data_IF_141890556166
#
_entry.id   IF_141890556166
#
_cell.length_a   1.000
_cell.length_b   1.000
_cell.length_c   1.000
_cell.angle_alpha   90.00
_cell.angle_beta   90.00
_cell.angle_gamma   90.00
#
_symmetry.space_group_name_H-M   'P 1'
#
loop_
_entity.id
_entity.type
_entity.pdbx_description
1 polymer ?
#
# COMPACT_ATOMS: atom_id res chain seq x y z
N UNK A 1 -8.00 5.49 7.50
CA UNK A 1 -7.34 6.78 7.38
C UNK A 1 -6.58 6.56 6.62
N UNK A 2 -5.24 5.72 6.42
CA UNK A 2 -4.17 6.17 5.76
C UNK A 2 -4.05 5.46 4.50
N UNK A 3 -4.58 4.85 4.08
CA UNK A 3 -5.50 5.01 2.64
C UNK A 3 -6.08 6.07 2.17
N UNK A 4 -6.74 7.10 2.66
CA UNK A 4 -6.97 8.44 2.34
C UNK A 4 -5.75 9.83 2.10
N UNK A 5 -4.82 9.18 1.92
CA UNK A 5 -3.64 10.08 2.03
C UNK A 5 -3.17 9.65 0.18
N UNK A 6 -3.69 8.32 0.09
CA UNK A 6 -2.67 7.37 -1.03
C UNK A 6 -3.68 8.16 -2.23
N UNK A 7 -2.90 8.39 -3.45
CA UNK A 7 -3.16 9.11 -4.87
C UNK A 7 -3.92 10.35 -5.12
N UNK A 8 -3.45 11.31 -4.10
CA UNK A 8 -3.42 12.65 -3.66
C UNK A 8 -2.37 13.58 -3.97
N UNK A 9 -2.70 15.04 -4.17
CA UNK A 9 -1.12 15.76 -4.22
C UNK A 9 -0.42 15.38 -3.24
N UNK A 10 -0.69 15.26 -1.81
CA UNK A 10 0.37 14.95 -0.77
C UNK A 10 0.69 13.42 -0.42
N UNK A 11 0.07 13.00 -1.36
CA UNK A 11 0.96 11.59 -2.05
C UNK A 11 1.65 11.76 -2.69
N UNK A 12 1.73 12.76 -3.84
CA UNK A 12 2.35 12.93 -4.80
C UNK A 12 3.99 14.00 -4.50
N UNK A 13 3.71 14.40 -3.61
CA UNK A 13 4.59 15.08 -3.12
C UNK A 13 5.54 14.65 -2.12
N UNK A 14 4.63 13.52 -1.39
CA UNK A 14 5.59 12.86 -0.75
C UNK A 14 5.33 11.03 -0.48
N UNK A 15 5.32 10.50 -1.56
CA UNK A 15 4.65 9.14 -1.52
C UNK A 15 5.50 7.95 -0.80
N UNK A 16 6.81 8.47 -0.32
CA UNK A 16 7.68 7.42 0.36
C UNK A 16 6.78 7.71 1.98
N UNK A 17 6.67 8.67 2.51
CA UNK A 17 6.47 8.97 3.63
C UNK A 17 4.92 8.16 4.04
N UNK A 18 3.78 8.51 2.90
CA UNK A 18 2.44 8.20 3.20
C UNK A 18 2.70 6.26 2.94
N UNK A 19 3.26 6.16 1.77
CA UNK A 19 3.12 4.48 1.86
C UNK A 19 4.19 3.88 3.31
N UNK A 20 5.10 4.53 3.94
CA UNK A 20 5.70 4.07 4.99
C UNK A 20 4.84 4.32 6.17
N UNK A 21 4.12 4.75 6.38
CA UNK A 21 3.10 4.82 7.37
C UNK A 21 1.98 3.84 7.44
N UNK A 22 1.39 3.82 6.11
CA UNK A 22 1.04 2.29 5.96
C UNK A 22 1.77 1.17 6.02
N UNK A 23 3.14 1.28 5.64
CA UNK A 23 4.06 0.08 5.65
C UNK A 23 3.71 -0.57 7.41
N UNK A 24 4.36 0.47 7.99
CA UNK A 24 4.38 0.34 9.42
C UNK A 24 3.30 -0.20 9.95
N UNK A 25 2.36 0.35 9.84
CA UNK A 25 0.26 -0.25 10.04
C UNK A 25 0.07 -1.84 10.18
N UNK A 26 0.62 -1.91 8.31
CA UNK A 26 0.49 -3.18 8.68
C UNK A 26 1.90 -4.23 9.21
N UNK A 27 2.83 -4.03 8.97
CA UNK A 27 3.72 -4.67 10.02
C UNK A 27 3.36 -4.88 11.17
N UNK A 28 2.90 -3.73 11.85
CA UNK A 28 2.23 -3.86 13.31
C UNK A 28 1.12 -4.68 13.43
N UNK A 29 0.05 -4.39 12.38
CA UNK A 29 -0.93 -5.91 12.51
C UNK A 29 -0.39 -6.86 12.14
N UNK A 30 0.40 -7.62 11.42
CA UNK A 30 0.62 -8.60 10.95
C UNK A 30 1.40 -9.69 12.44
N UNK A 31 2.33 -8.21 12.80
CA UNK A 31 2.93 -8.83 14.24
C UNK A 31 1.99 -9.49 15.27
N UNK A 32 0.56 -8.69 15.31
CA UNK A 32 -0.07 -8.99 16.54
C UNK A 32 -0.68 -10.51 16.25
N UNK A 33 -0.99 -11.16 14.98
CA UNK A 33 -1.29 -12.39 14.36
C UNK A 33 -0.44 -13.76 14.36
N UNK A 34 0.98 -13.17 15.20
CA UNK A 34 1.88 -13.95 15.49
C UNK A 34 1.91 -16.00 16.55
N UNK A 35 0.90 -15.05 17.16
CA UNK A 35 0.39 -16.44 18.11
C UNK A 35 -0.80 -17.12 17.41
N UNK A 36 -1.22 -16.93 16.33
CA UNK A 36 -1.51 -17.96 15.28
C UNK A 36 -1.15 -19.54 14.74
N UNK A 37 -1.69 -20.78 14.98
CA UNK A 37 -1.34 -21.44 14.35
C UNK A 37 -1.18 -21.35 12.95
N UNK A 38 0.00 -21.65 12.66
CA UNK A 38 0.67 -21.02 11.04
C UNK A 38 -0.15 -21.48 9.78
N UNK A 39 -0.87 -22.62 10.03
CA UNK A 39 -1.87 -22.95 8.54
C UNK A 39 -3.27 -21.48 8.82
N UNK A 40 -3.98 -21.32 10.01
CA UNK A 40 -4.73 -20.06 9.67
C UNK A 40 -3.95 -18.63 9.64
N UNK A 41 -2.46 -18.86 10.35
CA UNK A 41 -1.65 -17.33 9.98
C UNK A 41 -1.85 -16.88 8.48
N UNK A 42 -1.46 -18.10 7.65
CA UNK A 42 -0.96 -17.73 6.50
C UNK A 42 -2.49 -17.82 5.31
N UNK A 43 -3.90 -18.46 6.00
CA UNK A 43 -4.84 -17.80 5.57
C UNK A 43 -5.38 -17.12 5.48
N UNK A 44 -5.19 -16.57 6.72
CA UNK A 44 -5.55 -14.49 6.60
C UNK A 44 -4.84 -13.61 6.63
N UNK A 45 -3.53 -14.07 6.34
CA UNK A 45 -2.31 -13.37 5.52
C UNK A 45 -2.33 -12.94 4.19
N UNK A 46 -2.99 -14.21 3.58
CA UNK A 46 -3.01 -14.31 1.96
C UNK A 46 -4.88 -12.81 1.71
N UNK A 47 -5.46 -13.66 2.76
CA UNK A 47 -7.07 -12.73 2.64
C UNK A 47 -6.59 -11.19 3.08
N UNK A 48 -6.02 -10.89 4.00
CA UNK A 48 -5.14 -9.62 4.12
C UNK A 48 -4.24 -8.71 2.83
N UNK A 49 -3.65 -9.43 2.90
CA UNK A 49 -3.44 -8.96 1.09
C UNK A 49 -3.89 -8.49 -0.27
N UNK A 50 -4.68 -9.51 -0.46
CA UNK A 50 -5.73 -9.30 -1.22
C UNK A 50 -6.42 -7.96 -1.07
N UNK A 51 -7.29 -7.79 0.29
CA UNK A 51 -7.76 -6.90 0.81
C UNK A 51 -7.08 -5.56 0.62
N UNK A 52 -6.14 -5.34 1.14
CA UNK A 52 -4.94 -4.29 0.98
C UNK A 52 -4.71 -3.76 -0.69
N UNK A 53 -4.18 -4.97 -1.01
CA UNK A 53 -4.58 -4.28 -2.79
C UNK A 53 -5.44 -4.09 -3.02
N UNK A 54 -6.44 -4.76 -3.02
CA UNK A 54 -8.04 -4.22 -3.47
C UNK A 54 -8.54 -2.39 -3.10
N UNK A 55 -7.90 -2.21 -2.30
CA UNK A 55 -8.01 -1.02 -1.27
C UNK A 55 -7.29 0.18 -1.71
N UNK A 56 -6.07 -0.28 -1.87
CA UNK A 56 -4.91 0.19 -2.26
C UNK A 56 -4.71 1.07 -3.96
N UNK A 57 -5.91 -0.42 -5.15
CA UNK A 57 -6.00 0.02 -6.35
C UNK A 57 -7.59 0.53 -6.54
N UNK A 58 -8.24 0.77 -5.45
CA UNK A 58 -9.98 1.48 -5.28
C UNK A 58 -9.57 3.00 -5.35
N UNK A 59 -8.50 3.25 -4.32
CA UNK A 59 -8.07 4.46 -4.00
C UNK A 59 -7.58 5.29 -5.44
N UNK A 60 -6.79 5.00 -5.88
CA UNK A 60 -6.11 4.86 -7.21
C UNK A 60 -7.32 5.35 -8.23
N UNK A 61 -8.59 4.60 -8.77
CA UNK A 61 -9.37 4.81 -9.31
C UNK A 61 -10.65 5.89 -9.02
N UNK A 62 -10.41 5.76 -7.67
CA UNK A 62 -11.65 6.52 -6.77
C UNK A 62 -10.94 8.16 -6.90
N UNK A 63 -9.79 8.45 -7.26
CA UNK A 63 -9.01 9.96 -6.76
C UNK A 63 -8.70 10.66 -8.24
N UNK A 64 -8.91 11.67 -8.59
CA UNK A 64 -8.03 12.31 -10.17
C UNK A 64 -7.68 13.31 -9.32
N UNK A 65 -6.33 12.45 -9.21
CA UNK A 65 -4.91 12.94 -9.05
C UNK A 65 -4.77 13.76 -10.49
N UNK A 66 -4.77 14.97 -10.42
CA UNK A 66 -4.24 15.67 -11.77
C UNK A 66 -3.26 15.88 -11.95
N UNK A 67 -2.28 15.29 -13.42
CA UNK A 67 -1.01 15.39 -13.53
C UNK A 67 -1.32 16.29 -14.60
N UNK A 68 -0.38 17.21 -14.78
CA UNK A 68 -0.26 18.05 -15.76
C UNK A 68 0.28 17.89 -17.26
N UNK A 69 1.41 16.98 -17.08
CA UNK A 69 2.54 16.78 -17.85
C UNK A 69 3.44 15.35 -17.72
N UNK A 70 3.73 14.66 -18.42
CA UNK A 70 4.62 14.26 -18.75
C UNK A 70 5.32 13.34 -18.18
N UNK A 71 5.92 14.10 -17.61
CA UNK A 71 7.32 14.00 -16.47
C UNK A 71 6.71 13.78 -15.05
N UNK A 72 5.72 14.55 -14.63
CA UNK A 72 4.21 14.08 -13.38
C UNK A 72 3.93 12.63 -13.76
N UNK A 73 3.29 12.20 -14.87
CA UNK A 73 2.83 10.98 -15.09
C UNK A 73 4.01 10.01 -15.00
N UNK A 74 4.79 10.31 -15.47
CA UNK A 74 6.19 8.70 -15.36
C UNK A 74 6.68 8.95 -13.79
N UNK A 75 7.16 9.84 -12.94
CA UNK A 75 6.97 9.92 -11.99
C UNK A 75 6.15 9.40 -11.22
N UNK A 76 4.77 9.79 -11.16
CA UNK A 76 3.94 9.32 -10.79
C UNK A 76 3.71 7.33 -10.58
N UNK A 77 3.91 7.27 -12.27
CA UNK A 77 4.14 5.53 -12.48
C UNK A 77 5.30 4.80 -11.62
N UNK A 78 5.84 5.14 -11.92
CA UNK A 78 7.39 4.70 -10.85
C UNK A 78 6.91 4.60 -9.14
N UNK A 79 6.61 5.84 -8.69
CA UNK A 79 5.84 5.82 -7.56
C UNK A 79 4.86 4.15 -7.04
N UNK A 80 3.97 4.69 -8.33
CA UNK A 80 2.98 3.72 -8.13
C UNK A 80 3.89 1.74 -7.77
N UNK A 81 4.83 2.16 -8.60
CA UNK A 81 5.52 0.51 -8.46
C UNK A 81 6.35 0.50 -7.13
N UNK A 82 6.58 1.25 -7.11
CA UNK A 82 7.65 1.66 -5.97
C UNK A 82 6.77 1.18 -4.57
N UNK A 83 6.08 1.79 -4.39
CA UNK A 83 4.92 1.92 -3.34
C UNK A 83 4.12 0.27 -3.66
N UNK A 84 3.56 -0.59 -4.38
CA UNK A 84 3.44 -1.43 -4.66
C UNK A 84 4.53 -2.34 -4.47
N UNK A 85 5.99 -2.53 -4.37
CA UNK A 85 6.66 -3.25 -4.29
C UNK A 85 6.85 -3.21 -2.71
N UNK A 86 7.09 -2.08 -2.27
CA UNK A 86 7.39 -1.90 -0.58
C UNK A 86 5.80 -2.72 0.01
N UNK A 87 4.68 -2.69 -0.27
CA UNK A 87 3.41 -2.99 0.17
C UNK A 87 3.44 -4.60 0.11
N UNK A 88 3.89 -5.31 -0.55
CA UNK A 88 3.88 -6.47 -1.25
C UNK A 88 5.38 -6.97 -0.62
N UNK A 89 6.19 -6.29 -0.05
CA UNK A 89 7.07 -6.59 0.50
C UNK A 89 6.81 -6.97 2.19
N UNK A 90 5.86 -6.70 2.55
CA UNK A 90 5.20 -7.25 4.16
C UNK A 90 4.85 -8.57 4.27
N UNK A 91 4.22 -9.07 2.88
CA UNK A 91 3.40 -10.08 3.01
C UNK A 91 4.65 -11.22 2.81
N UNK A 92 5.63 -11.23 1.99
CA UNK A 92 6.88 -11.35 1.55
C UNK A 92 7.61 -11.93 2.51
N UNK A 93 7.67 -11.13 3.25
CA UNK A 93 8.72 -11.29 4.66
C UNK A 93 8.29 -12.88 6.11
N UNK A 94 6.72 -12.92 5.40
CA UNK A 94 5.85 -14.05 6.83
C UNK A 94 6.10 -15.41 6.76
#
# INVERSE_FOLDING_TARGET
>A
PLYRKLWTQVWFAGHCEVVNELVKALENNIDSFKELKPVCREELLAELHVDIMVEYVRRMMKRKLKLEDKEQQEAAAEFICDNNNKICSVFAKV
#
